data_IF_803666294542
#
_entry.id   IF_803666294542
#
_cell.length_a   1.000
_cell.length_b   1.000
_cell.length_c   1.000
_cell.angle_alpha   90.00
_cell.angle_beta   90.00
_cell.angle_gamma   90.00
#
_symmetry.space_group_name_H-M   'P 1'
#
loop_
_entity.id
_entity.type
_entity.pdbx_description
1 polymer ?
#
# COMPACT_ATOMS: atom_id res chain seq x y z
N UNK A 1 39.08 -3.25 -72.80
CA UNK A 1 38.46 -2.63 -71.17
C UNK A 1 37.13 -3.44 -70.88
N UNK A 2 37.24 -2.98 -69.47
CA UNK A 2 36.20 -4.20 -68.78
C UNK A 2 34.66 -4.34 -69.24
N UNK A 3 34.18 -5.43 -69.09
CA UNK A 3 32.98 -5.56 -68.91
C UNK A 3 32.22 -5.21 -67.65
N UNK A 4 31.28 -4.48 -67.56
CA UNK A 4 30.99 -4.47 -65.88
C UNK A 4 29.56 -5.17 -66.02
N UNK A 5 29.68 -5.89 -64.89
CA UNK A 5 28.59 -6.92 -64.47
C UNK A 5 27.91 -6.03 -63.51
N UNK A 6 26.24 -5.69 -63.73
CA UNK A 6 25.69 -5.27 -62.65
C UNK A 6 25.02 -6.65 -61.35
N UNK A 7 26.29 -6.09 -60.36
CA UNK A 7 25.62 -7.49 -59.95
C UNK A 7 24.37 -6.43 -58.83
N UNK A 8 23.20 -7.43 -59.26
CA UNK A 8 22.09 -6.82 -58.31
C UNK A 8 22.16 -7.48 -56.89
N UNK A 9 22.80 -6.63 -55.57
CA UNK A 9 22.54 -6.92 -53.98
C UNK A 9 21.25 -7.08 -53.54
N UNK A 10 20.97 -8.42 -53.96
CA UNK A 10 19.66 -8.70 -52.50
C UNK A 10 19.81 -8.00 -51.41
N UNK A 11 19.24 -7.00 -51.10
CA UNK A 11 18.98 -6.70 -49.71
C UNK A 11 18.00 -7.40 -49.16
N UNK A 12 18.69 -8.43 -48.29
CA UNK A 12 17.79 -9.19 -47.02
C UNK A 12 17.71 -8.05 -45.74
N UNK A 13 16.70 -7.95 -46.15
CA UNK A 13 15.88 -7.14 -44.82
C UNK A 13 15.51 -8.73 -43.86
N UNK A 14 16.54 -8.52 -43.49
CA UNK A 14 15.73 -9.46 -42.16
C UNK A 14 15.13 -8.69 -41.20
N UNK A 15 13.81 -8.87 -41.46
CA UNK A 15 12.64 -8.08 -40.89
C UNK A 15 12.98 -8.83 -39.15
N UNK A 16 13.01 -7.98 -38.25
CA UNK A 16 13.35 -8.36 -36.93
C UNK A 16 11.60 -8.97 -36.72
N UNK A 17 11.78 -10.35 -36.29
CA UNK A 17 10.79 -10.99 -35.74
C UNK A 17 9.70 -10.92 -34.57
N UNK A 18 8.94 -9.65 -35.07
CA UNK A 18 8.33 -9.36 -33.88
C UNK A 18 6.97 -10.24 -34.27
N UNK A 19 5.96 -10.05 -32.66
CA UNK A 19 4.61 -10.71 -32.89
C UNK A 19 3.82 -9.64 -33.61
N UNK A 20 2.63 -9.96 -34.17
CA UNK A 20 1.95 -8.86 -34.99
C UNK A 20 1.36 -8.19 -33.81
N UNK A 21 0.71 -8.66 -32.48
CA UNK A 21 -0.12 -8.50 -31.18
C UNK A 21 0.95 -7.26 -30.49
N UNK A 22 2.01 -7.51 -30.57
CA UNK A 22 2.70 -6.24 -29.76
C UNK A 22 2.40 -5.15 -29.90
N UNK A 23 2.26 -4.08 -30.82
CA UNK A 23 1.51 -2.75 -30.88
C UNK A 23 0.45 -2.20 -30.51
N UNK A 24 -0.71 -3.62 -30.61
CA UNK A 24 -1.85 -3.30 -29.92
C UNK A 24 -1.84 -3.61 -28.73
N UNK A 25 -1.28 -4.35 -28.10
CA UNK A 25 -1.29 -4.60 -26.67
C UNK A 25 -0.19 -3.55 -26.28
N UNK A 26 1.03 -3.51 -26.86
CA UNK A 26 1.34 -2.13 -26.45
C UNK A 26 0.60 -0.60 -26.41
N UNK A 27 -0.50 -0.65 -26.87
CA UNK A 27 -1.66 0.46 -26.40
C UNK A 27 -2.69 0.70 -25.07
N UNK A 28 -2.76 -1.05 -25.23
CA UNK A 28 -3.74 -1.55 -23.95
C UNK A 28 -2.28 -1.13 -22.90
N UNK A 29 -1.49 -1.15 -23.00
CA UNK A 29 -0.51 -1.02 -21.39
C UNK A 29 0.10 0.15 -21.07
N UNK A 30 -0.23 0.70 -22.40
CA UNK A 30 -0.10 2.42 -22.20
C UNK A 30 -1.37 2.93 -21.38
N UNK A 31 -2.70 2.40 -21.90
CA UNK A 31 -3.93 2.98 -21.20
C UNK A 31 -4.35 2.98 -19.75
N UNK A 32 -3.35 1.62 -19.29
CA UNK A 32 -2.92 1.07 -17.53
C UNK A 32 -2.24 1.63 -17.44
N UNK A 33 -0.90 2.66 -17.60
CA UNK A 33 -0.27 3.57 -17.30
C UNK A 33 -1.16 5.04 -17.32
N UNK A 34 -2.01 5.36 -18.15
CA UNK A 34 -2.52 6.90 -18.43
C UNK A 34 -3.76 6.19 -16.95
N UNK A 35 -4.55 4.90 -17.11
CA UNK A 35 -5.44 5.38 -16.04
C UNK A 35 -4.47 5.72 -14.60
N UNK A 36 -3.64 5.92 -14.50
CA UNK A 36 -3.05 6.33 -12.91
C UNK A 36 -2.47 7.77 -13.17
N UNK A 37 -1.78 8.24 -13.90
CA UNK A 37 -1.48 9.69 -14.57
C UNK A 37 -2.62 10.70 -14.98
N UNK A 38 -3.98 9.79 -15.04
CA UNK A 38 -5.20 10.61 -15.10
C UNK A 38 -5.94 10.74 -14.23
N UNK A 39 -5.54 9.37 -12.85
CA UNK A 39 -6.73 9.39 -11.78
C UNK A 39 -8.24 8.77 -12.04
N UNK A 40 -7.84 8.14 -13.08
CA UNK A 40 -9.30 7.34 -14.13
C UNK A 40 -9.39 5.89 -14.06
N UNK A 41 -9.57 5.61 -12.77
CA UNK A 41 -10.16 3.78 -12.43
C UNK A 41 -11.28 3.23 -13.69
N UNK A 42 -11.69 3.78 -14.43
CA UNK A 42 -12.87 3.62 -15.46
C UNK A 42 -11.59 3.45 -16.61
N UNK A 43 -10.64 4.39 -16.79
CA UNK A 43 -10.20 3.52 -18.28
C UNK A 43 -8.88 2.31 -17.70
N UNK A 44 -9.13 2.30 -16.44
CA UNK A 44 -8.60 1.00 -15.64
C UNK A 44 -9.17 0.01 -15.62
N UNK A 45 -10.36 -0.24 -15.89
CA UNK A 45 -11.43 -1.05 -16.22
C UNK A 45 -11.80 -1.37 -17.31
N UNK A 46 -11.76 -0.62 -18.36
CA UNK A 46 -11.66 -0.99 -19.60
C UNK A 46 -10.40 -1.82 -20.18
N UNK A 47 -9.55 -1.88 -19.39
CA UNK A 47 -7.99 -2.53 -20.32
C UNK A 47 -7.77 -3.76 -19.21
N UNK A 48 -8.36 -3.75 -18.50
CA UNK A 48 -8.17 -4.97 -17.70
C UNK A 48 -8.99 -6.17 -17.76
N UNK A 49 -8.62 -7.51 -17.49
CA UNK A 49 -9.66 -8.61 -18.26
C UNK A 49 -10.19 -9.01 -16.22
N UNK A 50 -11.58 -9.17 -16.55
CA UNK A 50 -11.97 -9.33 -15.23
C UNK A 50 -11.82 -10.76 -14.52
N UNK A 51 -10.80 -11.73 -15.03
CA UNK A 51 -10.28 -12.80 -15.20
C UNK A 51 -8.67 -12.29 -15.00
N UNK A 52 -8.20 -11.52 -14.28
CA UNK A 52 -6.67 -10.99 -14.49
C UNK A 52 -5.94 -11.60 -13.32
N UNK A 53 -4.83 -12.36 -13.69
CA UNK A 53 -3.91 -12.16 -12.68
C UNK A 53 -2.81 -11.57 -12.29
N UNK A 54 -2.98 -10.95 -11.33
CA UNK A 54 -2.21 -9.81 -10.97
C UNK A 54 -1.03 -9.86 -9.82
N UNK A 55 0.27 -9.72 -9.92
CA UNK A 55 0.97 -9.81 -8.58
C UNK A 55 1.26 -8.12 -8.44
N UNK A 56 0.81 -8.22 -6.97
CA UNK A 56 0.13 -6.58 -6.44
C UNK A 56 1.66 -6.24 -5.94
N UNK A 57 2.13 -5.22 -5.69
CA UNK A 57 3.37 -4.59 -5.19
C UNK A 57 3.49 -4.67 -3.75
N UNK A 58 2.17 -5.13 -3.38
CA UNK A 58 2.21 -3.82 -1.81
C UNK A 58 2.92 -5.95 -1.52
N UNK A 59 3.40 -5.54 0.38
CA UNK A 59 4.58 -6.85 0.50
C UNK A 59 3.50 -7.79 0.66
N UNK A 60 3.80 -8.76 1.03
CA UNK A 60 2.54 -10.32 1.18
C UNK A 60 1.48 -10.39 0.42
N UNK A 61 0.99 -9.61 -0.47
CA UNK A 61 0.15 -10.30 -1.33
C UNK A 61 0.04 -11.03 -2.64
N UNK A 62 1.46 -10.93 -2.86
CA UNK A 62 1.89 -12.17 -4.03
C UNK A 62 0.49 -11.53 -4.67
N UNK A 63 0.53 -12.72 -5.73
CA UNK A 63 -1.06 -13.15 -6.78
C UNK A 63 -2.18 -13.13 -6.31
N UNK A 64 -2.73 -11.54 -7.16
CA UNK A 64 -4.29 -11.60 -6.78
C UNK A 64 -5.44 -11.27 -7.65
N UNK A 65 -6.24 -11.57 -7.48
CA UNK A 65 -7.86 -11.42 -8.05
C UNK A 65 -8.11 -9.80 -8.81
N UNK A 66 -9.02 -10.18 -9.66
CA UNK A 66 -9.40 -8.94 -10.56
C UNK A 66 -9.93 -7.35 -9.21
N UNK A 67 -10.64 -8.20 -8.13
CA UNK A 67 -11.13 -7.12 -7.16
C UNK A 67 -10.07 -6.73 -6.35
N UNK A 68 -8.94 -7.83 -6.37
CA UNK A 68 -8.20 -7.77 -4.74
C UNK A 68 -6.99 -6.18 -5.68
N UNK A 69 -6.62 -6.39 -7.42
CA UNK A 69 -5.88 -5.88 -7.96
C UNK A 69 -6.76 -4.60 -8.31
N UNK A 70 -8.02 -4.63 -8.39
CA UNK A 70 -8.53 -3.18 -8.45
C UNK A 70 -8.75 -1.94 -7.05
N UNK A 71 -9.24 -2.84 -6.11
CA UNK A 71 -8.84 -1.92 -4.78
C UNK A 71 -7.62 -1.29 -4.43
N UNK A 72 -6.35 -2.30 -4.99
CA UNK A 72 -5.01 -1.46 -5.15
C UNK A 72 -4.66 -0.30 -6.74
N UNK A 73 -5.64 -0.43 -7.28
CA UNK A 73 -5.51 0.75 -8.28
C UNK A 73 -6.41 2.13 -7.72
N UNK A 74 -7.19 1.49 -7.12
CA UNK A 74 -7.97 2.33 -6.51
C UNK A 74 -7.80 3.28 -5.19
N UNK A 75 -6.58 2.14 -4.70
CA UNK A 75 -5.76 2.90 -3.62
C UNK A 75 -4.84 3.94 -4.33
N UNK A 76 -4.67 3.71 -5.00
CA UNK A 76 -3.40 4.62 -5.76
C UNK A 76 -4.27 5.88 -6.09
N UNK A 77 -5.26 5.65 -7.01
CA UNK A 77 -5.81 6.42 -7.98
C UNK A 77 -6.48 7.81 -6.90
N UNK A 78 -6.70 7.13 -5.78
CA UNK A 78 -7.71 7.91 -4.55
C UNK A 78 -6.44 9.00 -4.27
N UNK A 79 -4.87 8.14 -3.41
CA UNK A 79 -4.23 9.12 -2.04
C UNK A 79 -3.34 9.55 -3.05
N UNK A 80 -3.14 9.84 -4.29
CA UNK A 80 -1.87 10.17 -4.82
C UNK A 80 -2.60 11.30 -6.19
N UNK A 81 -1.67 12.15 -6.54
CA UNK A 81 -1.78 12.90 -7.34
C UNK A 81 -0.40 13.39 -8.30
N UNK A 82 -0.84 14.20 -9.19
CA UNK A 82 0.69 14.47 -9.84
C UNK A 82 1.41 13.45 -10.50
N UNK A 83 0.82 12.40 -10.54
CA UNK A 83 1.43 10.66 -10.66
C UNK A 83 1.79 11.13 -12.67
N UNK A 84 2.85 10.72 -12.38
CA UNK A 84 3.28 10.65 -13.81
C UNK A 84 4.18 9.32 -14.07
N UNK A 85 4.38 8.60 -15.25
CA UNK A 85 5.54 7.60 -15.31
C UNK A 85 6.55 8.29 -16.32
N UNK A 86 7.69 8.42 -15.76
CA UNK A 86 8.55 9.24 -16.47
C UNK A 86 9.76 7.85 -17.02
N UNK A 87 10.24 8.86 -18.24
CA UNK A 87 11.09 7.67 -18.49
C UNK A 87 11.44 6.61 -19.68
N UNK A 88 9.87 6.62 -19.30
CA UNK A 88 8.84 4.60 -19.82
C UNK A 88 9.61 4.32 -20.74
N UNK A 89 10.46 3.08 -20.91
CA UNK A 89 10.91 2.12 -21.68
C UNK A 89 10.00 0.95 -21.99
N UNK A 90 10.20 0.64 -23.42
CA UNK A 90 8.38 -0.27 -23.64
C UNK A 90 9.27 -0.86 -24.66
N UNK A 91 9.43 -2.70 -24.00
CA UNK A 91 9.86 -3.89 -24.39
C UNK A 91 9.28 -5.25 -24.69
N UNK A 92 9.40 -5.53 -26.02
CA UNK A 92 8.35 -7.13 -25.75
C UNK A 92 9.23 -7.86 -25.48
N UNK A 93 8.09 -8.79 -24.49
CA UNK A 93 8.16 -9.76 -23.68
C UNK A 93 9.18 -10.90 -24.53
N UNK A 94 8.91 -12.24 -24.20
CA UNK A 94 9.41 -13.28 -24.84
C UNK A 94 8.75 -13.99 -24.04
N UNK A 95 8.24 -15.44 -24.47
CA UNK A 95 8.16 -16.87 -25.20
C UNK A 95 9.53 -17.28 -24.20
N UNK A 96 9.54 -18.26 -23.11
CA UNK A 96 10.46 -18.81 -22.72
C UNK A 96 10.94 -20.21 -22.43
N UNK A 97 10.22 -20.62 -23.68
CA UNK A 97 10.61 -22.05 -24.32
C UNK A 97 10.82 -21.86 -25.80
N UNK A 98 10.73 -20.80 -26.45
CA UNK A 98 10.55 -20.06 -27.92
C UNK A 98 12.13 -19.61 -27.86
N UNK A 99 12.16 -18.75 -27.17
CA UNK A 99 12.62 -17.30 -26.73
C UNK A 99 12.46 -16.05 -27.51
N UNK A 100 11.17 -16.15 -28.28
CA UNK A 100 10.76 -15.75 -29.55
C UNK A 100 9.40 -14.05 -28.63
N UNK A 101 9.86 -13.24 -29.64
CA UNK A 101 8.45 -12.35 -28.69
C UNK A 101 6.84 -12.96 -29.12
N UNK A 102 5.97 -12.70 -27.51
CA UNK A 102 5.22 -13.66 -27.51
C UNK A 102 4.28 -12.56 -27.24
N UNK A 103 4.33 -11.18 -28.01
CA UNK A 103 3.15 -10.15 -27.77
C UNK A 103 2.67 -9.71 -26.32
N UNK A 104 3.51 -10.52 -25.26
CA UNK A 104 3.53 -9.57 -23.79
C UNK A 104 4.69 -7.79 -23.93
N UNK A 105 3.79 -7.34 -23.16
CA UNK A 105 4.89 -6.27 -23.06
C UNK A 105 5.40 -6.04 -21.35
N UNK A 106 6.24 -5.72 -21.70
CA UNK A 106 7.29 -5.11 -20.54
C UNK A 106 7.53 -3.57 -20.49
N UNK A 107 7.28 -3.24 -19.56
CA UNK A 107 7.91 -1.68 -19.09
C UNK A 107 8.90 -1.14 -17.72
N UNK A 108 9.07 -0.69 -18.13
CA UNK A 108 10.58 0.08 -17.03
C UNK A 108 10.38 1.69 -17.17
N UNK A 109 10.70 2.41 -15.86
CA UNK A 109 9.89 3.95 -15.89
C UNK A 109 10.23 4.45 -14.28
N UNK A 110 10.32 5.54 -13.74
CA UNK A 110 9.96 6.15 -12.84
C UNK A 110 8.56 6.62 -12.50
N UNK A 111 7.51 5.86 -11.57
CA UNK A 111 6.62 6.31 -11.26
C UNK A 111 7.10 7.93 -10.00
N UNK A 112 6.37 8.93 -10.43
CA UNK A 112 6.38 10.10 -9.72
C UNK A 112 4.99 10.69 -8.54
N UNK A 113 4.91 11.19 -8.17
CA UNK A 113 3.60 12.03 -7.81
C UNK A 113 3.47 12.74 -6.31
N UNK A 114 2.39 13.07 -5.59
CA UNK A 114 2.37 13.66 -4.43
C UNK A 114 1.44 12.69 -3.45
N UNK A 115 1.42 12.59 -2.68
CA UNK A 115 0.55 12.37 -1.50
C UNK A 115 -0.67 13.51 -1.52
N UNK A 116 -1.58 13.37 -1.57
CA UNK A 116 -2.82 13.87 -1.17
C UNK A 116 -2.70 14.23 0.15
N UNK A 117 -2.57 13.36 1.17
CA UNK A 117 -3.01 13.63 2.45
C UNK A 117 -1.48 14.62 3.20
N UNK A 118 -0.72 14.08 2.68
CA UNK A 118 0.69 14.79 3.33
C UNK A 118 1.64 15.89 2.23
N UNK A 119 1.36 16.03 1.09
CA UNK A 119 2.00 16.68 0.02
C UNK A 119 2.85 16.56 -0.04
N UNK A 120 3.46 15.27 0.05
CA UNK A 120 4.94 14.86 0.18
C UNK A 120 5.00 14.05 -1.11
N UNK A 121 6.25 14.28 -1.96
CA UNK A 121 6.57 13.55 -3.27
C UNK A 121 7.45 12.10 -2.99
N UNK A 122 6.87 11.90 -3.76
CA UNK A 122 7.50 10.32 -4.15
C UNK A 122 7.97 10.03 -5.53
N UNK A 123 8.97 9.63 -6.24
CA UNK A 123 9.93 9.19 -6.85
C UNK A 123 10.72 7.89 -7.40
N UNK A 124 10.06 6.62 -7.46
CA UNK A 124 10.84 5.67 -7.61
C UNK A 124 10.86 4.83 -8.80
N UNK A 125 11.66 3.52 -8.98
CA UNK A 125 12.07 3.10 -10.36
C UNK A 125 11.04 2.00 -10.14
N UNK A 126 10.00 1.61 -11.17
CA UNK A 126 9.38 0.49 -11.31
C UNK A 126 9.85 -0.96 -12.59
N UNK A 127 9.47 -1.47 -12.49
CA UNK A 127 9.15 -3.17 -13.97
C UNK A 127 7.89 -3.15 -13.56
N UNK A 128 7.20 -3.44 -14.75
CA UNK A 128 5.65 -4.21 -15.17
C UNK A 128 6.00 -5.32 -16.24
N UNK A 129 4.98 -6.06 -16.33
CA UNK A 129 4.89 -7.13 -17.15
C UNK A 129 3.50 -7.28 -17.88
N UNK A 130 3.45 -7.29 -18.86
CA UNK A 130 1.39 -7.27 -18.67
C UNK A 130 1.50 -8.68 -19.97
N UNK A 131 0.65 -9.23 -19.67
CA UNK A 131 0.48 -10.42 -20.76
C UNK A 131 -1.06 -10.24 -21.25
N UNK A 132 -1.41 -10.41 -22.26
CA UNK A 132 -3.02 -10.42 -23.00
C UNK A 132 -3.68 -11.22 -23.28
N UNK A 133 -5.01 -11.20 -23.30
CA UNK A 133 -6.26 -12.17 -24.09
C UNK A 133 -7.18 -11.46 -24.53
N UNK A 134 -7.66 -11.76 -25.58
CA UNK A 134 -8.46 -11.01 -26.19
C UNK A 134 -8.79 -9.08 -25.94
N UNK A 135 -7.65 -8.74 -26.60
CA UNK A 135 -7.19 -7.47 -26.24
C UNK A 135 -7.38 -6.80 -24.95
N UNK A 136 -7.29 -7.01 -23.96
CA UNK A 136 -7.32 -7.08 -22.54
C UNK A 136 -6.12 -7.81 -21.75
N UNK A 137 -5.60 -7.00 -20.72
CA UNK A 137 -4.65 -7.31 -19.88
C UNK A 137 -5.52 -8.74 -19.25
N UNK A 138 -4.28 -9.71 -19.12
CA UNK A 138 -4.87 -10.94 -18.44
C UNK A 138 -3.98 -11.34 -17.43
N UNK A 139 -2.88 -11.04 -17.45
CA UNK A 139 -1.71 -11.03 -16.54
C UNK A 139 -0.75 -9.89 -15.96
N UNK A 140 -0.29 -9.12 -15.12
CA UNK A 140 0.04 -8.53 -14.97
C UNK A 140 1.24 -8.63 -13.33
N UNK A 141 2.47 -7.93 -13.23
CA UNK A 141 2.82 -8.13 -12.69
C UNK A 141 3.66 -6.29 -12.11
N UNK A 142 3.56 -5.81 -11.11
CA UNK A 142 3.60 -4.64 -10.65
C UNK A 142 5.32 -4.77 -9.52
N UNK A 143 6.63 -4.60 -9.54
CA UNK A 143 7.46 -4.77 -9.65
C UNK A 143 8.36 -3.60 -8.94
N UNK A 144 8.12 -2.88 -7.81
CA UNK A 144 8.40 -1.61 -7.13
C UNK A 144 8.31 -1.71 -5.46
N UNK A 145 8.92 -0.67 -4.92
CA UNK A 145 9.49 -0.71 -3.81
C UNK A 145 7.61 0.29 -2.77
N UNK A 146 6.43 -0.59 -3.17
CA UNK A 146 5.25 -0.08 -2.78
C UNK A 146 4.84 0.71 -1.18
N UNK A 147 5.76 -0.35 0.04
CA UNK A 147 5.77 -0.54 0.73
C UNK A 147 7.21 0.82 1.22
N UNK A 148 7.89 1.12 1.25
CA UNK A 148 8.65 2.32 0.98
C UNK A 148 7.94 3.55 0.49
N UNK A 149 7.49 3.61 -0.47
CA UNK A 149 6.90 4.41 -0.88
C UNK A 149 6.01 4.81 0.09
N UNK A 150 5.00 4.11 0.47
CA UNK A 150 3.98 4.75 1.18
C UNK A 150 4.60 5.31 2.67
N UNK A 151 5.55 4.79 2.96
CA UNK A 151 6.06 5.57 4.63
C UNK A 151 6.63 6.49 4.06
N UNK A 152 7.76 6.22 3.13
CA UNK A 152 8.40 7.92 2.71
C UNK A 152 7.35 9.25 2.14
N UNK A 153 6.09 8.88 1.97
CA UNK A 153 5.23 9.92 1.52
C UNK A 153 3.83 10.18 2.89
N UNK A 154 4.03 8.99 3.75
CA UNK A 154 3.12 8.73 4.76
C UNK A 154 3.30 9.86 5.78
N UNK A 155 2.19 10.30 7.01
CA UNK A 155 2.21 11.58 7.70
C UNK A 155 3.79 11.78 8.64
N UNK A 156 4.18 13.03 8.15
CA UNK A 156 5.52 13.31 8.89
C UNK A 156 5.07 13.76 10.50
N UNK A 157 3.48 14.05 10.44
CA UNK A 157 3.00 13.98 12.06
C UNK A 157 2.23 12.80 11.86
N UNK A 158 2.66 12.21 13.02
CA UNK A 158 1.34 11.09 14.19
C UNK A 158 0.99 11.58 15.46
N UNK A 159 -0.44 12.17 15.48
CA UNK A 159 -0.71 12.26 16.60
C UNK A 159 -0.93 10.95 17.54
N UNK A 160 0.48 10.71 18.67
CA UNK A 160 1.03 10.08 19.09
C UNK A 160 0.26 10.23 20.44
N UNK A 161 -0.67 9.06 21.21
CA UNK A 161 -1.00 8.90 22.21
C UNK A 161 -0.20 8.26 22.84
N UNK A 162 0.02 8.22 24.19
CA UNK A 162 0.91 7.12 25.00
C UNK A 162 0.01 6.99 26.13
N UNK A 163 -0.43 5.69 26.58
CA UNK A 163 -1.69 5.23 27.97
C UNK A 163 -0.79 4.73 28.35
N UNK A 164 -0.67 4.87 30.17
CA UNK A 164 0.19 3.92 30.87
C UNK A 164 -1.44 3.55 32.17
N UNK A 165 -0.95 2.17 32.38
CA UNK A 165 -1.48 1.92 33.66
C UNK A 165 -0.24 1.25 34.48
N UNK A 166 -0.71 1.36 35.70
CA UNK A 166 0.14 0.67 37.17
C UNK A 166 -0.24 -0.46 37.28
N UNK A 167 0.03 -1.40 36.81
CA UNK A 167 -0.41 -2.93 37.01
C UNK A 167 0.43 -3.72 37.66
N UNK A 168 0.45 -4.38 38.67
CA UNK A 168 1.27 -5.52 39.20
C UNK A 168 2.02 -6.39 38.30
N UNK A 169 2.68 -7.74 39.11
CA UNK A 169 2.73 -8.71 38.21
C UNK A 169 2.00 -10.09 38.90
N UNK A 170 1.31 -9.61 39.78
CA UNK A 170 -0.05 -10.56 40.12
C UNK A 170 -0.99 -9.98 39.53
N UNK A 171 -1.57 -9.03 38.74
CA UNK A 171 -2.41 -8.62 37.99
C UNK A 171 -2.03 -8.44 36.30
N UNK A 172 -1.22 -8.56 35.66
CA UNK A 172 -0.63 -8.23 34.45
C UNK A 172 -1.53 -9.25 33.97
N UNK A 173 -1.25 -10.90 34.38
CA UNK A 173 -2.14 -11.81 33.18
C UNK A 173 -3.45 -11.51 33.27
N UNK A 174 -4.17 -11.12 34.08
CA UNK A 174 -5.76 -11.11 34.00
C UNK A 174 -5.90 -9.68 32.87
N UNK A 175 -5.11 -8.42 33.48
CA UNK A 175 -5.20 -7.22 32.83
C UNK A 175 -4.89 -7.65 31.09
N UNK A 176 -3.76 -8.15 31.04
CA UNK A 176 -3.66 -8.89 29.61
C UNK A 176 -4.69 -9.35 28.81
N UNK A 177 -5.58 -10.38 29.21
CA UNK A 177 -6.62 -11.30 29.14
C UNK A 177 -7.96 -10.14 28.70
N UNK A 178 -8.48 -8.98 29.35
CA UNK A 178 -9.15 -8.08 29.26
C UNK A 178 -8.41 -7.47 27.78
N UNK A 179 -7.43 -6.84 27.63
CA UNK A 179 -6.61 -5.96 26.96
C UNK A 179 -7.01 -6.79 25.68
N UNK A 180 -6.69 -8.42 25.38
CA UNK A 180 -6.70 -9.35 24.34
C UNK A 180 -8.65 -9.30 23.81
N UNK A 181 -9.31 -9.37 24.60
CA UNK A 181 -10.63 -9.35 24.61
C UNK A 181 -11.27 -9.16 23.08
N UNK A 182 -12.61 -8.86 23.32
CA UNK A 182 -13.23 -8.34 21.83
C UNK A 182 -13.93 -7.31 22.09
N UNK A 183 -14.04 -6.92 23.56
CA UNK A 183 -13.81 -5.38 23.97
C UNK A 183 -12.64 -4.46 24.25
N UNK A 184 -11.62 -5.09 24.62
CA UNK A 184 -10.74 -4.19 24.69
C UNK A 184 -9.90 -3.80 23.86
N UNK A 185 -8.42 -3.78 23.32
CA UNK A 185 -7.65 -3.04 22.85
C UNK A 185 -8.14 -3.37 20.90
N UNK A 186 -8.98 -4.23 20.46
CA UNK A 186 -9.34 -4.10 19.32
C UNK A 186 -10.35 -3.59 19.00
N UNK A 187 -11.59 -2.96 20.15
CA UNK A 187 -12.31 -1.71 19.92
C UNK A 187 -11.41 -0.86 19.84
N UNK A 188 -10.37 -0.23 20.73
CA UNK A 188 -9.34 0.70 20.01
C UNK A 188 -9.01 0.96 18.89
N UNK A 189 -8.55 0.14 18.52
CA UNK A 189 -7.90 -0.43 16.96
C UNK A 189 -8.94 0.15 15.75
N UNK A 190 -10.49 -0.62 16.19
CA UNK A 190 -11.02 -0.42 15.01
C UNK A 190 -11.68 1.11 15.34
N UNK A 191 -11.73 1.71 16.37
CA UNK A 191 -12.03 2.89 16.05
C UNK A 191 -12.04 3.84 15.27
N UNK A 192 -12.77 4.70 14.30
CA UNK A 192 -12.75 5.87 13.18
C UNK A 192 -11.21 6.58 13.91
N UNK A 193 -10.01 6.93 13.31
CA UNK A 193 -8.85 8.33 13.41
C UNK A 193 -7.91 6.81 14.14
N UNK A 194 -8.37 5.56 14.76
CA UNK A 194 -7.00 5.09 15.25
C UNK A 194 -5.75 4.39 14.23
N UNK A 195 -5.01 5.02 13.83
CA UNK A 195 -4.21 3.80 12.90
C UNK A 195 -3.50 3.08 13.14
N UNK A 196 -3.01 3.29 14.42
CA UNK A 196 -2.19 2.08 14.87
C UNK A 196 -2.18 2.08 16.13
N UNK A 197 -2.10 0.82 16.75
CA UNK A 197 -2.03 0.75 18.04
C UNK A 197 -0.69 -0.44 18.70
N UNK A 198 0.09 -0.56 19.43
CA UNK A 198 0.90 -1.49 20.00
C UNK A 198 1.00 -1.32 21.64
N UNK A 199 0.80 -2.53 22.35
CA UNK A 199 1.06 -2.27 23.72
C UNK A 199 1.96 -3.36 24.00
N UNK A 200 1.84 -2.73 25.56
CA UNK A 200 3.70 -3.32 26.14
C UNK A 200 3.31 -3.46 27.82
N UNK A 201 4.19 -4.02 27.88
CA UNK A 201 4.22 -4.05 29.97
C UNK A 201 5.88 -4.05 30.44
N UNK A 202 6.03 -3.17 31.08
CA UNK A 202 7.61 -2.74 31.35
C UNK A 202 7.35 -3.46 33.04
N UNK A 203 8.07 -4.73 33.13
CA UNK A 203 8.35 -5.38 34.57
C UNK A 203 8.74 -5.04 35.20
N UNK A 204 9.84 -4.08 35.73
CA UNK A 204 11.07 -3.39 36.40
C UNK A 204 9.59 -2.40 37.11
N UNK A 205 9.09 -1.33 36.26
CA UNK A 205 8.34 -0.40 36.55
C UNK A 205 7.05 -0.60 37.05
N UNK A 206 6.52 -1.78 36.44
CA UNK A 206 4.99 -2.64 36.67
C UNK A 206 4.27 -1.72 35.58
N UNK A 207 4.65 -1.09 34.73
CA UNK A 207 3.38 -0.40 34.19
C UNK A 207 3.45 -1.34 32.15
N UNK A 208 2.10 -1.29 32.47
CA UNK A 208 1.24 -1.43 31.37
C UNK A 208 1.62 0.16 30.10
N UNK A 209 2.07 -0.27 28.63
CA UNK A 209 1.56 1.13 27.89
C UNK A 209 1.25 0.14 27.00
N UNK A 210 0.24 1.20 26.41
CA UNK A 210 -0.85 1.45 24.94
C UNK A 210 -0.14 2.95 24.04
N UNK A 211 0.11 2.36 22.89
CA UNK A 211 1.26 3.63 22.00
C UNK A 211 0.29 3.37 20.71
N UNK A 212 -0.47 4.52 20.30
CA UNK A 212 -1.49 5.23 19.27
C UNK A 212 -1.08 5.83 18.17
N UNK A 213 -1.48 5.40 17.27
CA UNK A 213 -1.58 6.89 16.84
C UNK A 213 -2.72 7.54 15.82
N UNK A 214 -3.37 8.38 16.10
CA UNK A 214 -4.59 8.86 15.77
C UNK A 214 -4.89 9.94 14.41
N UNK A 215 -5.80 9.72 14.09
CA UNK A 215 -5.67 11.03 12.36
C UNK A 215 -5.76 12.57 13.20
N UNK A 216 -6.83 12.48 13.98
CA UNK A 216 -6.19 14.01 15.20
C UNK A 216 -6.68 13.94 16.72
N UNK A 217 -6.34 14.35 17.71
CA UNK A 217 -6.41 14.56 19.21
C UNK A 217 -7.98 14.81 18.88
N UNK A 218 -8.63 15.02 18.57
CA UNK A 218 -10.03 15.34 18.56
C UNK A 218 -11.02 13.80 18.73
N UNK A 219 -10.77 13.40 17.29
CA UNK A 219 -11.31 11.78 17.35
C UNK A 219 -10.59 10.61 18.68
N UNK A 220 -9.34 11.58 19.10
CA UNK A 220 -8.84 10.08 20.59
C UNK A 220 -9.57 10.76 21.36
N UNK A 221 -10.23 12.00 21.76
CA UNK A 221 -10.77 12.83 23.20
C UNK A 221 -12.30 12.31 22.52
N UNK A 222 -12.67 12.01 21.73
CA UNK A 222 -14.32 11.66 21.24
C UNK A 222 -14.38 10.04 21.64
N UNK A 223 -12.85 9.22 21.42
CA UNK A 223 -12.98 7.72 21.37
C UNK A 223 -12.90 7.86 23.31
N UNK A 224 -11.90 8.49 23.71
CA UNK A 224 -11.97 8.12 24.91
C UNK A 224 -13.43 9.00 26.07
N UNK A 225 -13.54 10.04 25.91
CA UNK A 225 -14.94 9.83 26.47
C UNK A 225 -15.84 8.87 26.22
N UNK A 226 -16.08 8.53 25.00
CA UNK A 226 -17.32 7.23 24.78
C UNK A 226 -16.54 5.87 25.61
N UNK A 227 -15.24 5.49 25.83
CA UNK A 227 -14.74 4.60 26.41
C UNK A 227 -14.81 4.79 28.04
N UNK A 228 -15.16 6.06 28.30
CA UNK A 228 -14.91 5.77 30.03
C UNK A 228 -16.61 6.30 30.22
N UNK A 229 -17.08 7.14 29.65
CA UNK A 229 -18.27 7.39 30.36
C UNK A 229 -20.08 6.74 29.11
N UNK A 230 -19.24 6.35 28.17
CA UNK A 230 -20.74 5.82 27.25
C UNK A 230 -20.87 4.35 26.95
N UNK A 231 -19.37 3.42 26.45
CA UNK A 231 -19.63 2.39 26.46
C UNK A 231 -19.95 1.19 27.76
N UNK A 232 -21.15 0.66 27.25
CA UNK A 232 -22.10 -0.37 28.19
C UNK A 232 -22.20 -1.75 27.41
N UNK A 233 -21.50 -2.54 28.16
CA UNK A 233 -20.81 -2.32 29.41
C UNK A 233 -19.60 -1.87 29.47
N UNK A 234 -19.35 -1.26 30.37
CA UNK A 234 -18.48 -0.35 30.42
C UNK A 234 -16.75 -0.85 30.62
N UNK A 235 -16.07 -1.00 29.78
CA UNK A 235 -14.56 -2.00 29.82
C UNK A 235 -13.66 -1.59 30.77
N UNK A 236 -13.50 0.13 31.32
CA UNK A 236 -12.59 1.15 31.78
C UNK A 236 -13.06 0.40 33.05
N UNK A 237 -14.36 0.19 33.55
CA UNK A 237 -14.83 -0.35 34.97
C UNK A 237 -14.11 -1.75 35.38
N UNK A 238 -13.93 -2.69 34.20
CA UNK A 238 -13.42 -4.09 34.60
C UNK A 238 -11.56 -3.96 34.86
N UNK A 239 -11.25 -3.35 34.17
CA UNK A 239 -9.68 -2.93 34.41
C UNK A 239 -9.44 -2.11 35.79
N UNK A 240 -10.25 -1.52 35.66
CA UNK A 240 -9.87 -0.83 37.15
C UNK A 240 -9.21 -1.23 38.19
N UNK A 241 -10.22 -2.52 38.86
CA UNK A 241 -9.51 -3.19 39.78
C UNK A 241 -8.48 -4.00 40.03
N UNK A 242 -7.55 -4.46 38.82
CA UNK A 242 -6.31 -4.81 38.75
C UNK A 242 -5.13 -3.66 38.56
N UNK A 243 -5.70 -2.28 38.29
CA UNK A 243 -4.68 -0.95 38.33
C UNK A 243 -4.52 -0.55 40.32
N UNK A 244 -2.89 -0.51 39.66
CA UNK A 244 -2.49 0.11 41.11
C UNK A 244 -3.03 1.75 41.74
N UNK A 245 -3.71 1.75 42.99
CA UNK A 245 -4.08 3.34 42.85
C UNK A 245 -5.52 3.35 42.01
N UNK A 246 -6.06 2.46 41.62
CA UNK A 246 -7.21 2.15 40.64
C UNK A 246 -7.34 3.38 39.64
N UNK A 247 -8.14 4.32 39.13
CA UNK A 247 -8.13 5.44 38.12
C UNK A 247 -6.55 6.14 38.34
N UNK A 248 -6.24 6.41 39.61
CA UNK A 248 -5.21 7.57 39.73
C UNK A 248 -4.26 6.52 39.00
N UNK A 249 -3.83 5.28 38.92
CA UNK A 249 -2.98 4.64 38.13
C UNK A 249 -2.74 4.67 37.05
N UNK A 250 -3.77 5.01 36.22
CA UNK A 250 -3.68 5.16 34.32
C UNK A 250 -3.82 6.89 34.32
N UNK A 251 -3.48 6.85 32.77
CA UNK A 251 -2.86 8.10 32.60
C UNK A 251 -2.98 8.19 30.96
N UNK A 252 -3.37 9.11 30.51
CA UNK A 252 -3.42 9.40 29.21
C UNK A 252 -2.48 10.75 28.35
N UNK A 253 -1.12 10.61 27.45
CA UNK A 253 -0.48 11.54 27.14
C UNK A 253 -0.86 11.86 25.70
N UNK A 254 -1.56 12.78 25.68
CA UNK A 254 -1.83 13.13 24.24
C UNK A 254 -1.70 14.78 24.18
N UNK A 255 -2.34 15.05 23.37
CA UNK A 255 -1.58 16.74 23.04
C UNK A 255 -0.55 17.03 22.46
N UNK A 256 0.52 16.07 22.58
CA UNK A 256 2.15 15.88 22.41
C UNK A 256 2.60 16.65 21.16
N UNK A 257 3.53 17.69 21.43
CA UNK A 257 4.16 18.42 20.66
C UNK A 257 5.60 18.00 20.25
N UNK A 258 6.31 19.11 18.89
CA UNK A 258 7.75 18.11 18.49
C UNK A 258 8.21 17.01 18.45
N UNK A 259 6.38 16.12 17.51
CA UNK A 259 6.52 15.00 17.16
C UNK A 259 7.98 14.65 15.91
N UNK A 260 9.08 13.84 16.19
CA UNK A 260 9.46 13.67 14.94
C UNK A 260 10.07 12.57 14.54
N UNK A 261 10.09 11.79 13.76
CA UNK A 261 10.78 10.12 12.86
C UNK A 261 12.34 10.48 13.05
N UNK A 262 12.88 9.60 13.62
CA UNK A 262 14.41 9.06 13.12
C UNK A 262 14.84 7.70 12.30
#
# INVERSE_FOLDING_TARGET
>A
MKKFKLLLIAILFVSCDSNPDYQSNLAVAKKWVQAFEDGNIDLWKEVVSEDVQDVAPMYGMGRVDYNTSLQVAEFYVQNYTDVKFNDPVWLPGIDTLTMKPDGSVRAYGRWSGKSLSTGREFSLMSYHNFDFEDGKISSTGEYFDATGMVNAVGPAQRNVVVFTAKVSKSNIEKFQELMDSEAGLTVTRNWEGCTHLEAFYNEETETYFIYEYWNSFEQYEEYLDWRINTEEPNFVKSVIPLVKGGENGMQAHYNNTYYNFY
#
